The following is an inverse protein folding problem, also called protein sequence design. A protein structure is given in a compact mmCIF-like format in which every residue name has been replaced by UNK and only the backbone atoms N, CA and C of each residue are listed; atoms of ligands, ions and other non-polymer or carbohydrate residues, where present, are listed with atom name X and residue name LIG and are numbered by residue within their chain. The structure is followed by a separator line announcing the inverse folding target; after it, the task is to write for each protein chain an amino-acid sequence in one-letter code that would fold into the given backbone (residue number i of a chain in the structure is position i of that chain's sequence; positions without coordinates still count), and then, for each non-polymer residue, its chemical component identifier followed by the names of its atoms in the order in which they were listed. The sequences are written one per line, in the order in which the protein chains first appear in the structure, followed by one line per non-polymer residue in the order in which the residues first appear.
data_IF_504674607845
#
_entry.id   IF_504674607845
#
_cell.length_a   1.000
_cell.length_b   1.000
_cell.length_c   1.000
_cell.angle_alpha   90.00
_cell.angle_beta   90.00
_cell.angle_gamma   90.00
#
_symmetry.space_group_name_H-M   'P 1'
#
loop_
_entity.id
_entity.type
_entity.pdbx_description
1 polymer ?
#
# COMPACT_ATOMS: atom_id res chain seq x y z
N UNK A 1 8.47 4.07 19.84
CA UNK A 1 9.33 3.49 19.11
C UNK A 1 8.75 3.09 17.52
N UNK A 2 9.62 3.90 16.14
CA UNK A 2 9.48 3.75 15.13
C UNK A 2 9.44 2.02 14.89
N UNK A 3 8.63 1.02 13.79
CA UNK A 3 8.65 0.37 13.74
C UNK A 3 10.01 -0.02 12.89
N UNK A 4 10.78 -1.13 12.98
CA UNK A 4 11.42 -1.62 11.93
C UNK A 4 11.28 -2.49 11.00
N UNK A 5 11.80 -2.88 10.34
CA UNK A 5 11.59 -3.84 9.20
C UNK A 5 13.29 -4.47 8.73
N UNK A 6 13.07 -5.49 8.77
CA UNK A 6 14.27 -6.31 8.50
C UNK A 6 14.04 -7.14 7.49
N UNK A 7 15.12 -7.72 6.89
CA UNK A 7 15.43 -9.11 5.44
C UNK A 7 16.38 -9.92 6.06
N UNK A 8 15.94 -10.95 5.54
CA UNK A 8 16.60 -12.69 5.80
C UNK A 8 16.68 -12.95 4.54
N UNK A 9 17.76 -12.88 3.67
CA UNK A 9 18.03 -13.63 2.47
C UNK A 9 19.20 -13.05 1.64
N UNK A 10 18.95 -13.78 0.47
CA UNK A 10 19.52 -13.44 -0.91
C UNK A 10 19.87 -12.01 -1.10
N UNK A 11 21.53 -11.34 -1.33
CA UNK A 11 21.66 -9.39 -1.58
C UNK A 11 20.34 -9.46 -2.47
N UNK A 12 20.82 -10.11 -3.61
CA UNK A 12 20.14 -9.62 -5.07
C UNK A 12 18.25 -9.61 -4.64
N UNK A 13 17.95 -10.34 -3.48
CA UNK A 13 16.18 -10.48 -3.02
C UNK A 13 15.86 -9.03 -2.13
N UNK A 14 17.16 -8.62 -1.32
CA UNK A 14 16.93 -7.63 -0.49
C UNK A 14 17.10 -6.36 -1.54
N UNK A 15 18.09 -6.38 -2.40
CA UNK A 15 18.00 -5.80 -3.28
C UNK A 15 16.71 -4.85 -4.33
N UNK A 16 15.92 -5.73 -4.82
CA UNK A 16 14.60 -5.78 -5.02
C UNK A 16 13.46 -5.65 -4.52
N UNK A 17 13.24 -5.90 -3.04
CA UNK A 17 12.71 -5.58 -1.90
C UNK A 17 12.23 -4.17 -1.49
N UNK A 18 14.01 -3.48 -1.36
CA UNK A 18 14.07 -2.27 -0.92
C UNK A 18 13.52 -1.18 -2.39
N UNK A 19 13.37 -1.55 -3.38
CA UNK A 19 12.82 -0.61 -4.26
C UNK A 19 11.18 -0.52 -4.11
N UNK A 20 10.47 -1.60 -3.03
CA UNK A 20 9.08 -1.01 -2.83
C UNK A 20 8.73 -1.10 -1.17
N UNK A 21 9.94 -1.34 -0.18
CA UNK A 21 9.69 -1.12 0.99
C UNK A 21 10.67 0.25 1.59
N UNK A 22 9.54 1.00 2.34
CA UNK A 22 10.74 2.22 3.49
C UNK A 22 11.58 1.69 4.35
N UNK A 23 13.04 2.54 4.39
CA UNK A 23 13.66 1.75 5.54
C UNK A 23 14.06 0.78 5.79
N UNK A 24 14.31 -0.59 4.92
CA UNK A 24 14.64 -2.07 4.98
C UNK A 24 15.82 -2.13 5.37
N UNK A 25 15.71 -2.96 6.71
CA UNK A 25 17.67 -3.03 6.73
C UNK A 25 17.74 -4.82 6.71
N UNK A 26 19.05 -4.78 6.50
CA UNK A 26 19.49 -6.14 6.23
C UNK A 26 19.15 -6.81 7.68
N UNK A 27 19.17 -8.15 7.93
CA UNK A 27 19.23 -9.16 9.19
C UNK A 27 17.44 -8.89 9.62
N UNK A 28 17.25 -9.40 11.21
CA UNK A 28 15.78 -9.73 11.98
C UNK A 28 15.63 -8.50 12.75
N UNK A 29 14.82 -7.90 12.79
CA UNK A 29 14.44 -6.79 13.39
C UNK A 29 12.57 -7.14 13.85
N UNK A 30 11.71 -6.22 13.96
CA UNK A 30 10.60 -6.43 14.86
C UNK A 30 9.46 -6.85 13.74
N UNK A 31 9.49 -6.84 12.36
CA UNK A 31 9.56 -7.58 11.47
C UNK A 31 10.24 -8.35 10.60
N UNK A 32 10.47 -8.83 10.04
CA UNK A 32 11.43 -9.29 9.47
C UNK A 32 10.62 -10.06 7.99
N UNK A 33 11.31 -9.98 6.93
CA UNK A 33 11.18 -10.01 5.52
C UNK A 33 11.95 -11.38 5.46
N UNK A 34 11.23 -12.65 4.81
CA UNK A 34 12.39 -13.79 4.74
C UNK A 34 12.12 -14.24 2.95
N UNK A 35 13.50 -14.17 2.67
CA UNK A 35 13.71 -14.68 1.39
C UNK A 35 13.06 -16.24 1.40
N UNK A 36 12.09 -16.42 0.97
CA UNK A 36 11.63 -18.30 0.73
C UNK A 36 12.68 -19.00 0.10
N UNK A 37 13.90 -18.73 -0.40
CA UNK A 37 14.82 -19.61 -0.69
C UNK A 37 15.83 -19.65 0.02
N UNK A 38 15.85 -19.38 1.40
CA UNK A 38 16.64 -19.56 2.28
C UNK A 38 15.55 -20.22 3.79
N UNK A 39 14.20 -20.10 3.53
CA UNK A 39 13.39 -20.40 4.67
C UNK A 39 14.12 -19.32 5.93
N UNK A 40 12.63 -19.48 6.84
CA UNK A 40 12.86 -18.68 8.47
C UNK A 40 12.01 -18.47 8.33
N UNK A 41 11.78 -17.94 9.72
CA UNK A 41 9.91 -17.27 10.52
C UNK A 41 10.13 -15.92 10.48
N UNK A 42 9.03 -15.49 9.52
CA UNK A 42 8.43 -13.78 9.00
C UNK A 42 7.67 -14.18 7.88
N UNK A 43 7.43 -12.94 7.53
CA UNK A 43 7.09 -12.74 6.03
C UNK A 43 7.94 -13.07 5.22
N UNK A 44 7.29 -14.65 4.37
CA UNK A 44 7.91 -15.22 3.30
C UNK A 44 7.93 -14.29 1.93
N UNK A 45 9.18 -13.76 1.25
CA UNK A 45 8.77 -13.24 0.28
C UNK A 45 9.49 -14.20 -1.16
N UNK A 46 8.97 -14.90 -1.97
CA UNK A 46 9.37 -15.30 -3.19
C UNK A 46 9.93 -14.21 -4.38
N UNK A 47 11.33 -13.87 -4.44
CA UNK A 47 11.82 -12.60 -5.16
C UNK A 47 11.65 -13.28 -6.82
N UNK A 48 11.07 -14.36 -7.05
CA UNK A 48 11.29 -14.68 -8.65
C UNK A 48 9.60 -14.23 -8.91
N UNK A 49 8.71 -13.94 -8.13
CA UNK A 49 7.23 -14.17 -8.10
C UNK A 49 7.14 -12.23 -7.92
N UNK A 50 5.51 -12.01 -7.91
CA UNK A 50 5.09 -10.87 -7.89
C UNK A 50 5.04 -10.31 -6.61
N UNK A 51 6.07 -9.29 -6.44
CA UNK A 51 7.07 -8.81 -5.26
C UNK A 51 6.02 -7.69 -4.17
N UNK A 52 5.29 -6.75 -5.30
CA UNK A 52 4.17 -5.65 -4.70
C UNK A 52 3.23 -6.88 -4.36
N UNK A 53 2.95 -7.58 -4.89
CA UNK A 53 1.48 -8.31 -4.39
C UNK A 53 1.91 -9.29 -3.08
N UNK A 54 3.18 -9.74 -2.94
CA UNK A 54 3.21 -10.52 -1.50
C UNK A 54 3.52 -9.73 -0.63
N UNK A 55 4.55 -8.30 -0.72
CA UNK A 55 4.53 -7.23 0.13
C UNK A 55 3.78 -7.23 1.04
N UNK A 56 2.37 -6.86 -0.07
CA UNK A 56 1.11 -6.00 0.84
C UNK A 56 0.31 -6.97 1.40
N UNK A 57 0.27 -7.97 0.71
CA UNK A 57 -0.05 -9.47 1.78
C UNK A 57 0.25 -9.30 2.47
N UNK A 58 1.81 -9.75 2.81
CA UNK A 58 2.44 -10.33 4.05
C UNK A 58 2.44 -9.49 4.91
N UNK A 59 2.55 -8.16 4.88
CA UNK A 59 2.90 -7.07 5.80
C UNK A 59 1.27 -6.48 6.04
N UNK A 60 0.82 -6.51 5.30
CA UNK A 60 -0.95 -6.04 6.12
C UNK A 60 -1.19 -6.87 6.92
N UNK A 61 -1.10 -8.62 7.19
CA UNK A 61 -1.36 -9.48 7.43
C UNK A 61 -0.38 -9.43 9.37
N UNK A 62 0.58 -8.80 8.49
CA UNK A 62 1.76 -8.71 9.93
C UNK A 62 1.64 -7.85 10.76
N UNK A 63 1.42 -6.88 10.10
CA UNK A 63 1.22 -5.56 11.17
C UNK A 63 -0.61 -4.85 10.63
N UNK A 64 -1.43 -5.36 11.85
CA UNK A 64 -3.15 -5.19 12.14
C UNK A 64 -3.10 -3.41 12.66
N UNK A 65 -3.80 -3.00 11.72
CA UNK A 65 -4.10 -1.73 11.84
C UNK A 65 -3.90 -0.47 10.72
N UNK A 66 -2.79 -1.38 9.48
CA UNK A 66 -2.44 -1.14 8.47
C UNK A 66 -3.74 -0.15 7.70
N UNK A 67 -3.27 1.10 7.10
CA UNK A 67 -3.70 2.13 5.98
C UNK A 67 -3.36 1.79 4.81
N UNK A 68 -4.13 1.41 3.92
CA UNK A 68 -3.91 1.58 2.18
C UNK A 68 -4.44 3.03 1.81
N UNK A 69 -3.19 3.43 0.66
CA UNK A 69 -3.78 4.63 -0.13
C UNK A 69 -3.38 4.24 -1.43
N UNK A 70 -4.61 4.46 -2.22
CA UNK A 70 -4.96 4.24 -3.75
C UNK A 70 -5.06 5.44 -4.41
N UNK A 71 -4.26 5.50 -5.75
CA UNK A 71 -4.22 6.65 -6.52
C UNK A 71 -4.97 5.53 -7.85
N UNK A 72 -6.19 6.01 -8.05
CA UNK A 72 -6.85 5.07 -9.09
C UNK A 72 -6.58 5.99 -11.01
N UNK A 73 -5.31 5.01 -11.43
CA UNK A 73 -5.26 5.69 -12.82
C UNK A 73 -6.22 4.85 -13.94
N UNK A 74 -6.33 5.61 -15.07
CA UNK A 74 -6.73 4.63 -16.25
C UNK A 74 -5.58 3.52 -16.43
N UNK A 75 -4.55 3.57 -16.43
CA UNK A 75 -3.49 2.74 -16.63
C UNK A 75 -2.64 2.10 -15.62
N UNK A 76 -2.43 2.73 -14.44
CA UNK A 76 -0.92 2.65 -13.25
C UNK A 76 -2.04 3.06 -12.26
N UNK A 77 -1.63 2.29 -11.24
CA UNK A 77 -2.43 3.00 -9.98
C UNK A 77 -1.47 2.82 -8.80
N UNK A 78 -1.52 3.82 -8.42
CA UNK A 78 -0.09 3.83 -6.97
C UNK A 78 -0.93 3.50 -5.90
N UNK A 79 -0.54 2.41 -5.35
CA UNK A 79 -0.71 1.93 -4.26
C UNK A 79 0.58 1.76 -2.96
N UNK A 80 0.06 1.96 -1.77
CA UNK A 80 0.92 2.89 -0.28
C UNK A 80 0.27 2.06 0.86
N UNK A 81 1.32 1.54 1.23
CA UNK A 81 0.51 1.11 3.26
C UNK A 81 1.20 1.56 3.95
N UNK A 82 0.40 2.46 4.93
CA UNK A 82 0.76 3.05 6.07
C UNK A 82 0.63 2.64 7.34
N UNK A 83 1.54 2.42 8.08
CA UNK A 83 1.46 1.65 9.48
C UNK A 83 1.75 2.52 11.07
N UNK A 84 0.55 3.25 11.57
CA UNK A 84 0.70 4.01 12.16
C UNK A 84 1.42 5.17 12.00
N UNK A 85 1.19 6.12 11.26
CA UNK A 85 1.82 7.10 10.47
C UNK A 85 2.94 7.09 9.58
N UNK A 86 3.57 6.09 9.31
CA UNK A 86 4.86 5.50 8.83
C UNK A 86 4.43 4.99 7.75
N UNK A 87 4.67 5.32 6.40
CA UNK A 87 4.93 4.35 5.25
C UNK A 87 5.87 3.20 5.01
N UNK A 88 5.36 2.74 4.71
CA UNK A 88 5.97 1.09 4.62
C UNK A 88 6.24 0.80 3.46
N UNK A 89 5.23 0.96 2.70
CA UNK A 89 4.85 -0.34 1.15
C UNK A 89 5.05 1.18 0.37
N UNK A 90 5.01 1.26 -0.87
CA UNK A 90 4.72 1.81 -2.29
C UNK A 90 5.09 0.98 -3.33
N UNK A 91 4.02 0.99 -4.34
CA UNK A 91 4.48 0.63 -5.78
C UNK A 91 3.30 1.06 -6.84
N UNK A 92 3.58 1.10 -7.64
CA UNK A 92 2.93 1.53 -9.22
C UNK A 92 2.79 -0.08 -9.48
N UNK A 93 1.32 -0.11 -9.65
CA UNK A 93 0.63 -1.67 -9.95
C UNK A 93 -0.71 -1.34 -11.39
N UNK A 94 -0.69 -2.22 -12.11
CA UNK A 94 -1.55 -2.48 -13.05
C UNK A 94 -3.20 -2.79 -12.68
N UNK A 95 -4.20 -2.38 -13.10
CA UNK A 95 -5.76 -2.65 -12.86
C UNK A 95 -5.96 -4.25 -12.16
N UNK A 96 -4.83 -5.23 -12.38
CA UNK A 96 -5.24 -6.53 -11.97
C UNK A 96 -4.31 -6.77 -10.92
N UNK A 97 -3.27 -6.25 -11.00
CA UNK A 97 -2.18 -6.55 -9.84
C UNK A 97 -3.12 -5.82 -8.35
N UNK A 98 -3.95 -4.56 -8.79
CA UNK A 98 -4.35 -3.83 -7.47
C UNK A 98 -5.53 -4.58 -7.13
N UNK A 99 -6.67 -5.36 -7.94
CA UNK A 99 -7.67 -5.59 -7.43
C UNK A 99 -7.20 -7.01 -6.87
N UNK A 100 -5.98 -7.64 -7.05
CA UNK A 100 -5.21 -8.91 -6.16
C UNK A 100 -5.33 -8.32 -4.83
N UNK A 101 -4.44 -7.22 -5.06
CA UNK A 101 -3.51 -7.06 -3.75
C UNK A 101 -4.79 -6.40 -2.88
N UNK A 102 -5.96 -5.42 -3.28
CA UNK A 102 -7.45 -5.66 -2.40
C UNK A 102 -8.04 -6.61 -2.18
N UNK A 103 -8.25 -7.69 -2.84
CA UNK A 103 -8.92 -8.85 -2.16
C UNK A 103 -8.45 -9.47 -1.67
N UNK A 104 -7.29 -9.95 -1.38
CA UNK A 104 -6.14 -10.59 -0.89
C UNK A 104 -5.56 -9.89 0.85
N UNK A 105 -5.50 -8.58 0.56
CA UNK A 105 -4.83 -7.96 2.21
C UNK A 105 -5.86 -8.51 3.55
N UNK A 106 -5.33 -8.59 4.47
CA UNK A 106 -6.13 -8.94 5.43
C UNK A 106 -5.23 -7.59 6.82
N UNK A 107 -5.57 -7.47 8.27
CA UNK A 107 -5.38 -5.88 8.91
C UNK A 107 -5.47 -5.07 8.61
N UNK A 108 -5.55 -4.74 7.30
CA UNK A 108 -6.55 -3.66 7.15
C UNK A 108 -7.35 -2.71 7.39
N UNK A 109 -7.15 -1.63 8.18
CA UNK A 109 -8.47 -0.52 9.01
C UNK A 109 -8.46 0.14 8.09
N UNK A 110 -8.53 0.55 7.18
CA UNK A 110 -8.98 1.77 6.40
C UNK A 110 -7.63 1.74 4.88
N UNK A 111 -9.25 1.93 3.75
CA UNK A 111 -8.50 1.99 2.35
C UNK A 111 -8.92 3.64 1.71
N UNK A 112 -7.99 4.50 1.75
CA UNK A 112 -8.53 5.91 1.13
C UNK A 112 -8.10 5.57 -0.49
N UNK A 113 -8.99 5.52 -1.13
CA UNK A 113 -9.27 5.74 -2.79
C UNK A 113 -9.60 7.38 -3.49
N UNK A 114 -8.32 7.59 -4.20
CA UNK A 114 -8.32 8.71 -4.87
C UNK A 114 -8.75 8.68 -6.34
N UNK A 115 -9.23 8.91 -7.00
CA UNK A 115 -9.34 8.64 -8.89
C UNK A 115 -9.46 9.92 -9.79
N UNK A 116 -9.91 9.91 -10.50
CA UNK A 116 -9.40 11.50 -11.65
C UNK A 116 -10.81 10.86 -11.82
N UNK A 117 -11.46 12.48 -12.00
CA UNK A 117 -12.94 12.22 -13.13
C UNK A 117 -12.75 11.66 -14.59
N UNK A 118 -12.10 11.72 -14.86
CA UNK A 118 -12.01 10.58 -15.90
C UNK A 118 -11.35 8.74 -16.13
N UNK A 119 -11.53 8.54 -14.64
CA UNK A 119 -11.31 6.85 -14.54
C UNK A 119 -13.02 6.80 -13.34
N UNK A 120 -13.02 5.62 -14.83
CA UNK A 120 -14.33 5.20 -14.28
C UNK A 120 -14.05 4.11 -13.30
N UNK A 121 -14.60 4.21 -11.80
CA UNK A 121 -13.88 3.06 -10.78
C UNK A 121 -15.28 2.34 -10.47
N UNK A 122 -15.93 1.72 -11.61
CA UNK A 122 -16.76 0.53 -11.45
C UNK A 122 -16.34 -0.48 -11.10
N UNK A 123 -15.29 -1.22 -11.80
CA UNK A 123 -14.47 -2.06 -12.29
C UNK A 123 -13.45 -1.51 -10.76
N UNK A 124 -13.42 -1.15 -9.93
CA UNK A 124 -12.96 -1.53 -8.72
C UNK A 124 -13.86 -1.27 -7.45
N UNK A 125 -14.90 -0.98 -7.66
CA UNK A 125 -16.09 -0.91 -6.69
C UNK A 125 -16.96 -1.57 -6.54
N UNK A 126 -17.06 -2.66 -7.26
CA UNK A 126 -17.55 -3.93 -6.88
C UNK A 126 -16.40 -4.54 -6.00
N UNK A 127 -15.31 -4.33 -6.31
CA UNK A 127 -14.33 -5.06 -4.84
C UNK A 127 -14.03 -4.48 -3.94
N UNK A 128 -13.85 -3.30 -3.61
CA UNK A 128 -13.78 -2.07 -2.46
C UNK A 128 -15.17 -2.48 -2.18
N UNK A 129 -16.63 -2.65 -2.30
CA UNK A 129 -17.75 -2.66 -1.56
C UNK A 129 -17.63 -4.22 -0.95
N UNK A 130 -17.27 -5.05 -1.84
CA UNK A 130 -16.79 -6.47 -0.85
C UNK A 130 -16.07 -6.13 0.35
N UNK A 131 -14.89 -5.69 -0.14
CA UNK A 131 -13.92 -5.32 1.47
C UNK A 131 -15.00 -4.84 2.40
N UNK A 132 -16.45 -4.13 2.06
CA UNK A 132 -16.88 -3.49 3.31
C UNK A 132 -17.81 -4.17 4.48
N UNK A 133 -17.48 -5.52 4.32
CA UNK A 133 -17.93 -6.39 4.59
C UNK A 133 -16.72 -7.28 6.02
N UNK A 134 -16.01 -6.96 5.62
CA UNK A 134 -14.19 -7.97 5.89
C UNK A 134 -13.72 -6.85 6.91
N UNK A 135 -14.20 -5.93 7.65
CA UNK A 135 -13.63 -4.68 8.63
C UNK A 135 -13.15 -3.22 7.92
N UNK A 136 -12.67 -3.38 6.38
CA UNK A 136 -11.40 -1.95 6.23
C UNK A 136 -12.67 -1.16 6.31
N UNK A 137 -12.78 0.16 6.82
CA UNK A 137 -13.36 1.16 6.26
C UNK A 137 -12.87 1.78 4.84
N UNK A 138 -13.67 2.09 3.68
CA UNK A 138 -13.32 2.20 2.59
C UNK A 138 -13.82 4.02 2.32
N UNK A 139 -13.00 4.67 2.25
CA UNK A 139 -13.45 6.44 1.84
C UNK A 139 -12.55 7.08 0.45
N UNK A 140 -13.69 7.27 -0.29
CA UNK A 140 -13.49 7.82 -1.63
C UNK A 140 -12.80 9.35 -1.22
N UNK A 141 -11.35 9.87 -1.51
CA UNK A 141 -11.19 11.13 -1.59
C UNK A 141 -10.81 11.94 -2.80
N UNK A 142 -11.40 13.23 -2.45
CA UNK A 142 -11.56 14.16 -3.66
C UNK A 142 -10.08 14.88 -4.06
N UNK A 143 -9.39 14.39 -4.72
CA UNK A 143 -8.28 14.84 -5.52
C UNK A 143 -8.01 16.37 -5.09
N UNK A 144 -8.92 17.24 -5.25
CA UNK A 144 -8.62 18.34 -5.99
C UNK A 144 -8.31 19.31 -4.25
N UNK A 145 -8.27 18.57 -3.14
CA UNK A 145 -7.84 18.89 -1.59
C UNK A 145 -6.69 18.33 -1.02
N UNK A 146 -6.72 17.08 -1.61
CA UNK A 146 -5.19 16.33 -1.28
C UNK A 146 -3.75 16.89 -2.08
N UNK A 147 -4.18 17.39 -2.83
CA UNK A 147 -3.04 18.48 -3.73
C UNK A 147 -2.11 19.33 -2.84
N UNK A 148 -2.81 19.83 -1.52
CA UNK A 148 -1.74 20.61 -1.11
C UNK A 148 -0.64 20.19 -0.08
N UNK A 149 -0.43 18.68 -0.36
CA UNK A 149 0.68 17.88 0.94
C UNK A 149 1.87 17.23 -0.20
N UNK A 150 1.20 17.28 -1.90
CA UNK A 150 1.55 17.21 -2.72
C UNK A 150 3.73 17.46 -2.75
N UNK A 151 3.85 18.60 -2.90
CA UNK A 151 4.97 19.41 -3.49
C UNK A 151 5.92 19.16 -1.83
N UNK A 152 5.51 19.25 -0.92
CA UNK A 152 6.05 18.21 0.46
C UNK A 152 6.68 17.05 1.01
N UNK A 153 4.99 16.11 0.24
CA UNK A 153 5.81 14.83 0.16
C UNK A 153 6.52 14.52 -1.11
N UNK A 154 6.72 15.13 -1.99
CA UNK A 154 7.79 14.82 -2.99
C UNK A 154 8.98 15.17 -2.55
N UNK A 155 9.58 15.91 -1.87
CA UNK A 155 10.65 16.72 -1.23
C UNK A 155 10.97 15.24 -0.32
N UNK A 156 10.21 14.98 0.52
CA UNK A 156 10.73 14.28 1.83
C UNK A 156 10.48 13.09 1.33
N UNK A 157 9.82 12.18 0.14
CA UNK A 157 10.20 11.06 -0.66
C UNK A 157 10.65 11.15 -2.05
N UNK A 158 11.56 11.82 -2.72
CA UNK A 158 12.06 11.86 -4.14
C UNK A 158 12.15 10.96 -5.09
N UNK A 159 12.19 10.21 -4.49
CA UNK A 159 12.43 8.55 -5.27
C UNK A 159 10.46 7.59 -5.70
N UNK A 160 9.55 7.95 -4.91
CA UNK A 160 8.37 7.73 -5.10
C UNK A 160 7.54 8.66 -6.71
N UNK A 161 7.15 7.59 -7.35
CA UNK A 161 6.33 8.14 -8.91
C UNK A 161 5.81 9.00 -8.00
N UNK A 162 4.86 9.63 -9.01
CA UNK A 162 3.58 10.92 -9.13
C UNK A 162 2.19 10.10 -8.48
N UNK A 163 1.76 8.49 -8.74
CA UNK A 163 0.93 8.00 -8.49
C UNK A 163 1.30 7.47 -6.55
N UNK A 164 1.89 7.55 -6.66
CA UNK A 164 2.54 6.72 -5.03
C UNK A 164 2.42 8.49 -4.34
N UNK A 165 2.88 9.17 -4.92
CA UNK A 165 2.57 10.24 -4.07
C UNK A 165 1.04 10.83 -4.02
N UNK A 166 0.55 10.42 -4.53
CA UNK A 166 -1.10 11.31 -4.55
C UNK A 166 -1.63 10.28 -3.81
N UNK A 167 -1.13 8.85 -3.79
CA UNK A 167 -2.09 7.16 -2.85
C UNK A 167 -1.47 7.85 -1.44
N UNK A 168 -0.46 8.32 -1.37
CA UNK A 168 0.31 8.87 0.10
C UNK A 168 -0.26 9.94 0.89
N UNK A 169 -0.30 10.69 -0.15
CA UNK A 169 -1.22 11.92 0.42
C UNK A 169 -2.91 11.91 0.51
N UNK A 170 -3.52 10.84 0.24
CA UNK A 170 -4.50 10.43 0.19
C UNK A 170 -5.01 9.64 1.90
N UNK A 171 -3.75 9.25 2.18
CA UNK A 171 -4.09 8.41 3.85
C UNK A 171 -3.29 9.69 4.89
N UNK A 172 -2.81 10.34 4.20
CA UNK A 172 -1.90 11.45 5.14
C UNK A 172 -3.02 12.79 5.24
N UNK A 173 -3.76 12.80 4.04
CA UNK A 173 -4.63 14.04 4.24
C UNK A 173 -6.26 14.19 5.12
N UNK A 174 -6.17 15.45 5.49
CA UNK A 174 -7.96 15.33 6.58
C UNK A 174 -8.23 16.25 5.42
N UNK A 175 -9.51 14.89 4.52
CA UNK A 175 -10.07 15.50 3.46
C UNK A 175 -11.55 15.51 3.50
N UNK A 176 -12.62 15.86 3.05
CA UNK A 176 -13.86 15.12 2.79
C UNK A 176 -14.27 13.76 2.27
N UNK A 177 -13.68 12.83 2.95
CA UNK A 177 -14.28 11.42 2.60
C UNK A 177 -15.32 10.75 2.68
N UNK A 178 -16.12 10.24 1.39
CA UNK A 178 -17.00 9.23 1.48
C UNK A 178 -16.65 8.21 1.78
N UNK A 179 -17.36 7.45 3.17
CA UNK A 179 -17.04 5.81 3.72
C UNK A 179 -18.38 5.23 2.86
N UNK A 180 -18.32 4.34 2.24
CA UNK A 180 -18.98 3.96 0.64
C UNK A 180 -19.88 2.34 1.36
N UNK A 181 -18.75 1.98 2.53
CA UNK A 181 -18.99 1.19 3.83
C UNK A 181 -20.18 0.99 4.54
N UNK A 182 -20.61 2.45 4.87
CA UNK A 182 -21.93 2.97 5.50
C UNK A 182 -23.32 2.65 4.70
N UNK A 183 -24.20 2.32 4.56
CA UNK A 183 -25.30 2.21 4.40
C UNK A 183 -26.37 4.19 4.63
N UNK A 184 -26.67 4.71 4.04
CA UNK A 184 -26.85 5.98 4.51
C UNK A 184 -28.22 5.76 5.55
#
# INVERSE_FOLDING_TARGET
MALELGFVGRRRCFEEARRYVFELAYGPRDVTIVDSAVGGAGVALDCSGDLPLQLFLGLSSALSGAVLGVDLGAVRNGVVMVWRGNPLLHAVVPAEGLKRILSGVRGVSEISVGFSPYVDPSEILGVLKALCGAAPRVKLVDESKASRGRYWLRRKYPGLAEDEIDALSFVLARGIALDICRKP
#
